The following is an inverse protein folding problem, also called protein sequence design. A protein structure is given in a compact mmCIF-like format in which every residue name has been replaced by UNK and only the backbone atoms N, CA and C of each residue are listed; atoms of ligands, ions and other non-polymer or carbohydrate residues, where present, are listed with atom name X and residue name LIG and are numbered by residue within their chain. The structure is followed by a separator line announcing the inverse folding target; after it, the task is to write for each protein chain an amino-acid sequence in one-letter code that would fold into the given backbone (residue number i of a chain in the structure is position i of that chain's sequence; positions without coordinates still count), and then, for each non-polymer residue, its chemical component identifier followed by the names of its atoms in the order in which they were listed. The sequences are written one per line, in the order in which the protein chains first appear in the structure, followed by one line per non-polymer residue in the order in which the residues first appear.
data_IF_687056790037
#
_entry.id   IF_687056790037
#
_cell.length_a   1.000
_cell.length_b   1.000
_cell.length_c   1.000
_cell.angle_alpha   90.00
_cell.angle_beta   90.00
_cell.angle_gamma   90.00
#
_symmetry.space_group_name_H-M   'P 1'
#
loop_
_entity.id
_entity.type
_entity.pdbx_description
1 polymer ?
#
# COMPACT_ATOMS: atom_id res chain seq x y z
N UNK A 1 6.51 4.39 19.10
CA UNK A 1 5.48 4.97 19.35
C UNK A 1 4.40 4.09 18.73
N UNK A 2 3.50 3.64 19.46
CA UNK A 2 2.10 3.04 18.50
C UNK A 2 1.84 3.74 17.52
N UNK A 3 1.98 3.30 15.85
CA UNK A 3 1.64 4.02 14.81
C UNK A 3 0.42 3.68 14.11
N UNK A 4 -0.63 4.60 13.94
CA UNK A 4 -1.96 4.58 14.11
C UNK A 4 -1.51 4.30 12.36
N UNK A 5 -2.18 3.16 12.08
CA UNK A 5 -1.77 2.52 10.70
C UNK A 5 -3.16 2.67 10.03
N UNK A 6 -3.63 3.50 8.67
CA UNK A 6 -4.92 3.36 8.47
C UNK A 6 -4.85 2.07 7.64
N UNK A 7 -6.55 1.77 7.33
CA UNK A 7 -6.95 0.99 6.55
C UNK A 7 -6.82 1.54 4.89
N UNK A 8 -6.55 0.53 4.26
CA UNK A 8 -7.28 1.28 2.75
C UNK A 8 -8.16 1.27 2.24
N UNK A 9 -9.76 0.50 3.10
CA UNK A 9 -10.76 1.45 3.26
C UNK A 9 -11.02 3.17 3.54
N UNK A 10 -10.12 3.29 4.77
CA UNK A 10 -10.38 4.19 5.19
C UNK A 10 -9.32 5.34 4.78
N UNK A 11 -8.22 5.40 3.67
CA UNK A 11 -7.92 5.44 2.63
C UNK A 11 -8.33 6.43 1.65
N UNK A 12 -8.97 4.91 1.33
CA UNK A 12 -10.28 5.52 0.26
C UNK A 12 -11.18 6.28 0.62
N UNK A 13 -11.76 6.15 1.44
CA UNK A 13 -13.03 6.97 1.92
C UNK A 13 -11.90 8.22 2.40
N UNK A 14 -10.98 8.46 2.60
CA UNK A 14 -10.58 10.02 3.25
C UNK A 14 -10.09 10.76 1.92
N UNK A 15 -9.34 9.85 1.05
CA UNK A 15 -8.92 10.85 -0.24
C UNK A 15 -10.02 10.93 -1.47
N UNK A 16 -11.40 10.24 -1.07
CA UNK A 16 -12.87 10.13 -2.10
C UNK A 16 -11.63 10.28 -3.86
N UNK A 17 -11.17 9.12 -3.47
CA UNK A 17 -10.84 8.30 -5.45
C UNK A 17 -10.15 7.11 -5.35
N UNK A 18 -10.03 6.62 -6.20
CA UNK A 18 -8.89 5.37 -6.43
C UNK A 18 -7.89 5.40 -5.67
N UNK A 19 -7.33 4.47 -5.04
CA UNK A 19 -5.99 4.21 -4.16
C UNK A 19 -5.10 3.15 -4.80
N UNK A 20 -3.57 3.78 -4.75
CA UNK A 20 -2.81 2.80 -5.01
C UNK A 20 -1.77 2.47 -3.98
N UNK A 21 -1.81 1.07 -3.86
CA UNK A 21 -0.76 0.72 -2.77
C UNK A 21 0.33 -0.33 -2.98
N UNK A 22 1.03 -0.61 -2.48
CA UNK A 22 2.09 -1.76 -2.16
C UNK A 22 2.19 -2.61 -1.31
N UNK A 23 1.92 -3.98 -1.64
CA UNK A 23 2.27 -4.92 -0.24
C UNK A 23 3.49 -5.76 -0.86
N UNK A 24 4.10 -6.48 0.41
CA UNK A 24 5.29 -7.23 0.61
C UNK A 24 5.17 -8.53 1.02
N UNK A 25 5.49 -9.36 -0.34
CA UNK A 25 5.02 -11.12 0.36
C UNK A 25 6.59 -11.38 1.07
N UNK A 26 7.54 -11.32 0.33
CA UNK A 26 8.69 -12.39 1.02
C UNK A 26 8.88 -11.35 2.32
N UNK A 27 8.25 -11.43 3.53
CA UNK A 27 8.73 -10.92 4.56
C UNK A 27 10.04 -11.91 5.17
N UNK A 28 10.81 -11.51 5.91
CA UNK A 28 12.21 -12.11 6.56
C UNK A 28 11.35 -13.07 7.64
N UNK A 29 11.78 -13.86 8.04
CA UNK A 29 11.64 -14.22 9.61
C UNK A 29 11.80 -13.50 10.56
N UNK A 30 11.25 -13.00 11.46
CA UNK A 30 11.41 -12.36 12.83
C UNK A 30 12.61 -13.09 13.36
N UNK A 31 13.68 -11.90 13.88
CA UNK A 31 14.93 -12.46 14.96
C UNK A 31 14.48 -12.08 16.05
N UNK A 32 12.90 -11.71 16.63
CA UNK A 32 13.19 -11.47 17.96
C UNK A 32 11.14 -11.15 18.01
N UNK A 33 11.04 -11.05 19.24
CA UNK A 33 9.46 -10.58 19.23
C UNK A 33 8.93 -8.61 19.14
N UNK A 34 10.25 -8.18 18.93
CA UNK A 34 10.48 -7.32 18.61
C UNK A 34 11.27 -6.30 17.59
N UNK A 35 11.08 -7.52 16.55
CA UNK A 35 12.20 -7.62 15.18
C UNK A 35 10.74 -6.74 14.58
N UNK A 36 10.96 -5.76 13.13
CA UNK A 36 10.14 -5.58 12.24
C UNK A 36 10.55 -5.64 11.11
N UNK A 37 10.16 -7.35 10.59
CA UNK A 37 11.19 -7.90 9.91
C UNK A 37 11.08 -7.05 8.55
N UNK A 38 10.21 -6.69 8.28
CA UNK A 38 9.46 -5.91 7.10
C UNK A 38 10.54 -4.83 7.15
N UNK A 39 10.85 -3.72 7.86
CA UNK A 39 12.28 -3.01 7.48
C UNK A 39 13.55 -3.79 6.73
N UNK A 40 13.83 -5.32 6.61
CA UNK A 40 15.17 -5.92 6.34
C UNK A 40 14.07 -6.12 4.54
N UNK A 41 13.55 -5.93 4.14
CA UNK A 41 13.03 -5.87 2.88
C UNK A 41 14.00 -4.86 1.66
N UNK A 42 14.77 -5.23 0.71
CA UNK A 42 15.46 -4.70 0.07
C UNK A 42 14.66 -4.03 -1.03
N UNK A 43 13.58 -4.68 -1.41
CA UNK A 43 12.93 -3.98 -2.60
C UNK A 43 12.15 -2.35 -2.27
N UNK A 44 11.28 -2.98 -0.85
CA UNK A 44 10.67 -1.55 -0.03
C UNK A 44 11.69 -0.58 0.35
N UNK A 45 13.09 -0.85 0.82
CA UNK A 45 14.26 0.40 0.53
C UNK A 45 14.25 1.00 -0.51
N UNK A 46 14.49 0.24 -1.44
CA UNK A 46 14.84 0.72 -2.76
C UNK A 46 13.31 1.14 -3.32
N UNK A 47 12.62 1.13 -3.61
CA UNK A 47 11.10 1.69 -3.43
C UNK A 47 11.35 3.20 -3.26
N UNK A 48 10.95 3.26 -1.37
CA UNK A 48 10.88 4.03 -0.72
C UNK A 48 12.13 5.45 -0.98
N UNK A 49 13.22 5.08 -1.28
CA UNK A 49 13.94 6.11 -1.50
C UNK A 49 13.93 6.64 -3.00
N UNK A 50 13.44 5.65 -3.85
CA UNK A 50 12.82 6.35 -4.78
C UNK A 50 11.75 7.25 -4.94
N UNK A 51 10.39 6.95 -4.21
CA UNK A 51 9.15 7.53 -3.90
C UNK A 51 9.91 9.09 -3.45
N UNK A 52 10.50 8.80 -2.33
CA UNK A 52 11.16 10.16 -1.86
C UNK A 52 12.37 11.05 -3.04
N UNK A 53 12.94 10.03 -3.65
CA UNK A 53 13.78 11.40 -4.83
C UNK A 53 12.93 12.06 -5.69
N UNK A 54 11.71 11.29 -5.90
CA UNK A 54 10.45 11.72 -6.74
C UNK A 54 9.58 12.52 -5.76
N UNK A 55 10.10 12.77 -4.81
CA UNK A 55 9.25 13.82 -4.09
C UNK A 55 7.55 12.95 -3.70
N UNK A 56 7.60 12.03 -4.13
CA UNK A 56 6.15 10.69 -4.27
C UNK A 56 5.94 10.60 -2.67
N UNK A 57 5.13 11.29 -1.99
CA UNK A 57 4.47 11.15 -0.46
C UNK A 57 3.90 9.44 -0.37
N UNK A 58 4.01 9.13 0.72
CA UNK A 58 3.64 7.63 1.34
C UNK A 58 3.54 7.45 2.40
N UNK A 59 2.03 6.45 2.81
CA UNK A 59 2.45 6.28 4.54
C UNK A 59 2.15 5.05 4.07
N UNK A 60 2.43 4.44 5.77
CA UNK A 60 2.03 2.97 6.23
C UNK A 60 0.48 2.59 5.81
N UNK A 61 0.18 1.56 5.61
CA UNK A 61 -1.24 1.10 5.23
C UNK A 61 -1.20 -0.37 5.36
N UNK A 62 -2.66 -0.76 5.81
CA UNK A 62 -3.15 -2.30 6.02
C UNK A 62 -3.92 -2.15 5.09
N UNK A 63 -3.91 -3.18 4.05
CA UNK A 63 -4.61 -3.98 3.33
C UNK A 63 -5.57 -4.75 3.86
N UNK A 64 -7.39 -3.90 4.04
CA UNK A 64 -8.16 -4.57 4.62
C UNK A 64 -9.23 -4.89 3.82
N UNK A 65 -9.80 -6.48 3.88
CA UNK A 65 -11.33 -6.17 3.24
C UNK A 65 -12.06 -6.82 4.41
N UNK A 66 -13.42 -6.66 3.83
CA UNK A 66 -13.98 -7.55 5.29
C UNK A 66 -14.12 -9.24 5.58
N UNK A 67 -13.76 -9.42 6.51
CA UNK A 67 -13.60 -10.75 6.95
C UNK A 67 -11.67 -11.10 6.68
N UNK A 68 -11.27 -9.98 6.53
CA UNK A 68 -9.46 -10.25 6.47
C UNK A 68 -9.28 -10.54 8.38
N UNK A 69 -8.75 -11.42 8.52
CA UNK A 69 -8.19 -11.77 9.88
C UNK A 69 -7.63 -10.21 10.25
N UNK A 70 -7.39 -9.72 11.65
CA UNK A 70 -6.17 -8.78 11.86
C UNK A 70 -4.79 -9.50 12.03
N UNK A 71 -3.98 -9.18 10.77
CA UNK A 71 -2.90 -9.41 10.45
C UNK A 71 -1.90 -8.35 10.97
N UNK A 72 -0.69 -8.76 11.88
CA UNK A 72 0.26 -7.57 11.79
C UNK A 72 0.59 -6.68 10.86
N UNK A 73 1.16 -5.45 11.18
CA UNK A 73 1.91 -5.01 9.58
C UNK A 73 2.97 -5.69 9.26
N UNK A 74 2.89 -5.55 7.95
CA UNK A 74 3.48 -6.34 6.81
C UNK A 74 4.50 -5.50 6.16
N UNK A 75 4.67 -3.96 6.66
CA UNK A 75 5.18 -3.16 5.72
C UNK A 75 4.84 -2.58 4.64
N UNK A 76 3.27 -2.44 4.51
CA UNK A 76 2.65 -2.75 2.98
C UNK A 76 2.56 -0.67 3.19
N UNK A 77 2.41 0.28 1.74
CA UNK A 77 2.49 1.54 1.87
C UNK A 77 1.34 2.00 0.84
N UNK A 78 0.75 2.91 1.25
CA UNK A 78 -0.38 3.92 0.15
C UNK A 78 0.49 5.04 -0.42
N UNK A 79 0.02 4.67 -1.86
CA UNK A 79 1.13 5.76 -2.44
C UNK A 79 0.12 7.35 -2.51
N UNK A 80 0.25 8.50 -2.16
CA UNK A 80 -0.37 9.41 -2.77
C UNK A 80 -0.17 9.71 -3.50
N UNK A 81 -0.54 8.94 -5.23
CA UNK A 81 -0.77 9.23 -6.57
C UNK A 81 -1.76 9.16 -6.86
N UNK A 82 -2.47 9.98 -7.37
CA UNK A 82 -4.23 9.33 -8.32
C UNK A 82 -3.78 8.31 -9.39
N UNK A 83 -4.60 7.44 -9.51
CA UNK A 83 -4.45 6.28 -10.88
C UNK A 83 -4.89 7.18 -11.78
N UNK A 84 -4.39 8.21 -12.73
CA UNK A 84 -5.02 9.11 -13.47
C UNK A 84 -3.68 8.91 -14.91
N UNK A 85 -4.62 7.83 -15.94
CA UNK A 85 -3.80 7.81 -16.98
C UNK A 85 -2.84 9.38 -17.53
N UNK A 86 -3.65 10.56 -17.03
CA UNK A 86 -3.17 11.95 -18.09
C UNK A 86 -1.72 13.04 -16.67
N UNK A 87 -1.78 11.97 -15.88
CA UNK A 87 -1.33 12.43 -14.76
C UNK A 87 0.66 11.91 -15.31
N UNK A 88 1.22 12.85 -15.43
CA UNK A 88 2.64 12.59 -15.45
C UNK A 88 3.31 11.65 -14.11
N UNK A 89 2.70 12.26 -13.15
CA UNK A 89 2.99 11.67 -11.94
C UNK A 89 2.84 10.32 -11.92
N UNK A 90 1.66 9.70 -12.57
CA UNK A 90 1.18 8.28 -12.08
C UNK A 90 1.84 7.47 -13.27
N UNK A 91 2.19 8.40 -14.53
CA UNK A 91 3.23 7.69 -15.25
C UNK A 91 4.34 7.45 -15.22
N UNK A 92 5.18 8.40 -14.31
CA UNK A 92 6.41 8.38 -13.54
C UNK A 92 6.56 7.01 -12.83
N UNK A 93 5.42 6.92 -11.97
CA UNK A 93 5.08 5.53 -11.01
C UNK A 93 4.85 4.64 -11.62
N UNK A 94 4.20 4.25 -12.78
CA UNK A 94 4.02 3.16 -13.38
C UNK A 94 5.42 2.83 -14.43
N UNK A 95 6.01 3.65 -14.99
CA UNK A 95 7.28 3.55 -15.70
C UNK A 95 8.87 2.97 -14.70
N UNK A 96 8.18 3.09 -13.45
CA UNK A 96 9.42 2.32 -12.28
C UNK A 96 8.72 0.82 -11.26
N UNK A 97 7.49 0.99 -11.43
CA UNK A 97 7.23 -0.30 -10.63
C UNK A 97 6.93 -1.25 -11.52
N UNK A 98 6.43 -0.91 -13.26
CA UNK A 98 6.25 -2.27 -13.82
C UNK A 98 6.96 -2.23 -15.31
N UNK A 99 7.14 -3.89 -15.30
CA UNK A 99 7.60 -4.47 -16.73
C UNK A 99 6.94 -3.39 -17.87
N UNK A 100 7.78 -4.47 -18.84
CA UNK A 100 7.37 -4.20 -20.24
C UNK A 100 5.71 -5.36 -20.16
N UNK A 101 5.54 -5.67 -19.53
CA UNK A 101 4.27 -6.86 -19.84
C UNK A 101 3.13 -6.09 -18.92
N UNK A 102 3.36 -4.70 -18.19
CA UNK A 102 2.72 -4.03 -17.32
C UNK A 102 2.63 -4.80 -15.91
N UNK A 103 3.29 -6.17 -15.72
CA UNK A 103 3.45 -6.63 -14.15
C UNK A 103 4.16 -5.55 -13.39
N UNK A 104 4.09 -5.76 -11.74
CA UNK A 104 5.29 -5.02 -11.09
C UNK A 104 6.81 -6.10 -11.33
N UNK A 105 7.62 -5.23 -11.64
CA UNK A 105 9.51 -5.75 -11.67
C UNK A 105 9.47 -5.85 -10.67
N UNK A 106 9.33 -5.52 -9.63
CA UNK A 106 10.05 -6.09 -8.06
C UNK A 106 9.60 -7.12 -7.75
N UNK A 107 10.47 -8.80 -7.26
CA UNK A 107 10.09 -9.31 -7.00
C UNK A 107 9.30 -9.62 -5.53
N UNK A 108 8.28 -10.02 -5.53
CA UNK A 108 7.84 -10.36 -3.90
C UNK A 108 7.27 -8.92 -3.86
N UNK A 109 6.94 -8.15 -4.71
CA UNK A 109 6.10 -7.05 -4.14
C UNK A 109 4.84 -6.93 -5.46
N UNK A 110 3.59 -6.61 -4.78
CA UNK A 110 2.35 -6.40 -5.32
C UNK A 110 1.58 -5.21 -5.18
N UNK A 111 1.43 -4.68 -6.54
CA UNK A 111 0.94 -3.10 -6.95
C UNK A 111 -0.46 -3.23 -7.21
N UNK A 112 -1.34 -2.91 -6.20
CA UNK A 112 -2.55 -3.02 -6.38
C UNK A 112 -3.50 -1.74 -6.78
N UNK A 113 -4.47 -1.72 -7.02
CA UNK A 113 -5.22 -0.63 -7.64
C UNK A 113 -6.88 -0.87 -6.33
N UNK A 114 -7.13 0.38 -5.88
CA UNK A 114 -8.39 -0.14 -4.74
C UNK A 114 -9.17 0.90 -5.44
N UNK A 115 -10.67 0.88 -6.22
CA UNK A 115 -11.49 1.62 -7.07
C UNK A 115 -11.84 2.02 -5.61
N UNK A 116 -12.63 3.35 -5.81
CA UNK A 116 -12.99 4.06 -4.34
C UNK A 116 -14.52 3.83 -4.26
N UNK A 117 -15.32 2.83 -5.19
CA UNK A 117 -16.69 2.14 -4.78
C UNK A 117 -16.15 1.06 -4.11
N UNK A 118 -15.27 0.18 -4.20
CA UNK A 118 -15.00 -0.74 -2.76
C UNK A 118 -14.42 0.14 -1.64
N UNK A 119 -13.33 0.97 -1.56
CA UNK A 119 -13.57 1.66 -0.24
C UNK A 119 -14.40 2.04 0.59
N UNK A 120 -15.54 2.36 0.11
CA UNK A 120 -16.78 3.13 0.39
C UNK A 120 -17.45 2.08 0.76
N UNK A 121 -17.68 0.61 0.18
CA UNK A 121 -18.36 -0.23 0.31
C UNK A 121 -17.66 -0.83 1.67
N UNK A 122 -16.66 -1.48 1.50
CA UNK A 122 -15.72 -1.70 2.80
C UNK A 122 -15.72 -0.86 4.18
N UNK A 123 -15.25 0.42 3.99
CA UNK A 123 -15.35 1.20 5.05
C UNK A 123 -16.85 1.22 5.68
N UNK A 124 -18.35 1.11 5.09
CA UNK A 124 -19.44 1.01 5.56
C UNK A 124 -19.41 -0.17 6.17
N UNK A 125 -19.04 -1.76 5.80
CA UNK A 125 -19.22 -2.77 6.17
C UNK A 125 -18.17 -2.56 7.23
N UNK A 126 -17.46 -2.12 7.62
CA UNK A 126 -16.12 -2.15 8.70
C UNK A 126 -17.19 -1.47 9.76
N UNK A 127 -17.75 0.02 9.79
CA UNK A 127 -18.22 0.78 10.83
C UNK A 127 -19.56 -0.36 11.07
N UNK A 128 -20.41 -1.08 10.22
CA UNK A 128 -21.60 -2.02 10.84
C UNK A 128 -21.07 -2.53 11.76
N UNK A 129 -19.75 -3.41 11.65
CA UNK A 129 -18.83 -4.94 12.47
C UNK A 129 -18.70 -3.97 14.20
N UNK A 130 -18.16 -2.38 14.26
CA UNK A 130 -17.76 -1.83 15.30
C UNK A 130 -19.01 -1.24 16.12
N UNK A 131 -20.36 -1.23 15.30
CA UNK A 131 -21.72 -0.71 16.15
C UNK A 131 -22.15 -2.17 16.97
#
# INVERSE_FOLDING_TARGET
MPQLICTTDEIGYREGRDILFLSFRDIPEPSSLDDEPWERIPERKTILRWLDDQGISWEPCLHCSPGTLATPYRGAIYLHVAPDERSERYQKLLAFLEDNTGRCRFAGVDFWLVPLEKSLKWYEQRQAQLD
#
